data_IF_895494221414
#
_entry.id   IF_895494221414
#
_cell.length_a   1.000
_cell.length_b   1.000
_cell.length_c   1.000
_cell.angle_alpha   90.00
_cell.angle_beta   90.00
_cell.angle_gamma   90.00
#
_symmetry.space_group_name_H-M   'P 1'
#
loop_
_entity.id
_entity.type
_entity.pdbx_description
1 polymer ?
#
# COMPACT_ATOMS: atom_id res chain seq x y z
N UNK A 1 23.34 15.50 23.42
CA UNK A 1 23.87 16.77 23.57
C UNK A 1 22.83 17.31 25.03
N UNK A 2 22.26 17.22 24.42
CA UNK A 2 21.28 18.69 25.47
C UNK A 2 19.79 17.79 26.50
N UNK A 3 19.51 17.10 25.92
CA UNK A 3 18.30 16.01 26.21
C UNK A 3 18.49 14.76 27.25
N UNK A 4 19.98 14.26 26.84
CA UNK A 4 20.40 13.04 27.41
C UNK A 4 21.50 12.44 27.23
N UNK A 5 22.37 13.37 27.34
CA UNK A 5 23.84 13.51 27.25
C UNK A 5 24.56 12.73 25.52
N UNK A 6 23.99 12.70 24.83
CA UNK A 6 24.37 12.33 23.40
C UNK A 6 25.89 12.95 23.03
N UNK A 7 27.32 12.41 22.77
CA UNK A 7 27.66 13.37 21.71
C UNK A 7 27.55 14.19 21.22
N UNK A 8 28.13 15.43 21.07
CA UNK A 8 27.66 15.92 19.69
C UNK A 8 27.91 15.42 17.94
N UNK A 9 29.13 14.53 17.88
CA UNK A 9 30.09 13.66 17.14
C UNK A 9 28.78 12.90 16.61
N UNK A 10 28.52 11.61 17.28
CA UNK A 10 27.33 11.09 17.06
C UNK A 10 26.05 11.88 16.88
N UNK A 11 25.51 12.72 17.22
CA UNK A 11 24.51 13.60 17.12
C UNK A 11 24.36 14.06 15.55
N UNK A 12 25.56 14.62 15.21
CA UNK A 12 25.82 15.17 13.63
C UNK A 12 25.92 14.07 12.53
N UNK A 13 26.37 12.93 13.01
CA UNK A 13 26.60 11.85 11.68
C UNK A 13 25.78 10.69 12.15
N UNK A 14 25.23 10.40 13.01
CA UNK A 14 24.21 9.50 13.26
C UNK A 14 22.92 9.74 13.15
N UNK A 15 22.73 10.64 14.10
CA UNK A 15 21.37 11.28 13.91
C UNK A 15 20.48 12.15 13.23
N UNK A 16 22.17 13.06 12.53
CA UNK A 16 21.08 14.19 11.45
C UNK A 16 21.86 13.14 9.89
N UNK A 17 22.96 13.26 10.02
CA UNK A 17 23.51 12.59 8.72
C UNK A 17 23.10 11.47 7.90
N UNK A 18 23.48 10.47 9.37
CA UNK A 18 23.07 8.94 8.44
C UNK A 18 21.58 8.91 8.18
N UNK A 19 20.99 9.27 9.68
CA UNK A 19 19.31 9.09 9.25
C UNK A 19 18.72 10.32 7.91
N UNK A 20 19.58 10.91 8.14
CA UNK A 20 18.94 11.66 6.36
C UNK A 20 19.28 11.14 5.10
N UNK A 21 20.57 10.58 5.06
CA UNK A 21 20.89 9.86 4.10
C UNK A 21 20.21 8.92 3.91
N UNK A 22 19.76 7.89 4.84
CA UNK A 22 19.06 6.44 4.66
C UNK A 22 17.24 6.78 4.30
N UNK A 23 16.55 8.03 4.95
CA UNK A 23 15.55 8.48 4.13
C UNK A 23 15.62 8.76 2.79
N UNK A 24 16.64 9.15 2.45
CA UNK A 24 16.61 9.44 0.82
C UNK A 24 16.71 8.21 0.39
N UNK A 25 17.44 7.37 0.25
CA UNK A 25 18.02 6.23 -0.28
C UNK A 25 16.56 5.36 -0.01
N UNK A 26 15.35 5.07 1.31
CA UNK A 26 14.24 4.98 1.40
C UNK A 26 13.62 5.48 -0.11
N UNK A 27 13.49 6.95 0.14
CA UNK A 27 12.47 7.01 -0.55
C UNK A 27 12.88 7.61 -2.72
N UNK A 28 14.23 7.34 -2.73
CA UNK A 28 14.77 6.86 -3.95
C UNK A 28 14.52 5.62 -4.13
N UNK A 29 14.03 4.78 -3.65
CA UNK A 29 14.03 3.18 -3.47
C UNK A 29 12.46 2.52 -3.86
N UNK A 30 11.61 3.94 -4.00
CA UNK A 30 10.30 3.76 -4.41
C UNK A 30 10.76 4.07 -5.88
N UNK A 31 11.28 5.42 -6.33
CA UNK A 31 11.51 5.92 -7.36
C UNK A 31 12.08 5.10 -8.38
N UNK A 32 12.91 3.51 -7.97
CA UNK A 32 13.50 2.49 -8.80
C UNK A 32 13.10 1.32 -8.54
N UNK A 33 12.98 0.94 -7.67
CA UNK A 33 12.67 -0.69 -7.21
C UNK A 33 11.13 -1.10 -7.91
N UNK A 34 10.02 -0.11 -6.86
CA UNK A 34 9.03 0.20 -6.99
C UNK A 34 8.43 0.29 -8.56
N UNK A 35 9.32 0.69 -9.56
CA UNK A 35 8.74 1.08 -10.97
C UNK A 35 9.38 -0.19 -12.06
N UNK A 36 10.47 -0.99 -11.28
CA UNK A 36 11.32 -2.39 -11.85
C UNK A 36 10.76 -3.72 -11.95
N UNK A 37 10.53 -4.22 -10.52
CA UNK A 37 10.12 -5.34 -9.86
C UNK A 37 8.69 -5.18 -9.57
N UNK A 38 7.52 -6.05 -9.72
CA UNK A 38 6.72 -5.91 -9.65
C UNK A 38 5.61 -6.26 -10.19
N UNK A 39 4.07 -6.25 -9.51
CA UNK A 39 2.86 -6.89 -10.37
C UNK A 39 2.20 -5.44 -11.05
N UNK A 40 1.23 -5.70 -11.44
CA UNK A 40 0.52 -4.60 -12.42
C UNK A 40 -0.75 -4.84 -12.18
N UNK A 41 -1.70 -5.38 -11.61
CA UNK A 41 -3.26 -6.26 -10.87
C UNK A 41 -3.78 -4.62 -11.65
N UNK A 42 -3.52 -3.75 -11.91
CA UNK A 42 -4.78 -2.29 -12.18
C UNK A 42 -4.85 -2.09 -13.80
N UNK A 43 -3.21 -1.39 -13.61
CA UNK A 43 -3.34 -1.28 -15.04
C UNK A 43 -1.61 -1.24 -15.69
N UNK A 44 -1.40 -2.32 -16.45
CA UNK A 44 -0.56 -2.95 -17.34
C UNK A 44 0.25 -2.12 -18.26
N UNK A 45 -0.11 -0.81 -18.77
CA UNK A 45 -0.30 0.14 -19.76
C UNK A 45 0.85 1.15 -19.14
N UNK A 46 0.93 0.87 -17.87
CA UNK A 46 2.07 2.30 -17.19
C UNK A 46 2.54 1.64 -16.75
N UNK A 47 3.89 2.27 -16.23
CA UNK A 47 5.21 1.48 -15.83
C UNK A 47 5.12 1.31 -14.21
N UNK A 48 4.97 1.88 -13.14
CA UNK A 48 4.34 1.58 -11.81
C UNK A 48 3.91 0.60 -11.46
N UNK A 49 4.39 -0.43 -10.40
CA UNK A 49 4.40 -2.32 -10.23
C UNK A 49 3.89 -1.45 -8.89
N UNK A 50 3.09 -2.87 -8.12
CA UNK A 50 3.18 -3.14 -6.97
C UNK A 50 3.92 -4.20 -6.36
N UNK A 51 4.91 -3.77 -5.30
CA UNK A 51 5.39 -4.99 -4.43
C UNK A 51 5.55 -4.44 -3.26
N UNK A 52 4.92 -5.80 -2.26
CA UNK A 52 4.25 -6.07 -1.56
C UNK A 52 5.44 -6.27 -0.15
N UNK A 53 6.94 -6.46 -1.00
CA UNK A 53 7.91 -6.07 0.01
C UNK A 53 8.46 -4.98 0.02
N UNK A 54 8.46 -4.17 -0.68
CA UNK A 54 8.13 -2.62 -1.00
C UNK A 54 7.71 -1.91 0.72
N UNK A 55 6.35 -2.40 0.12
CA UNK A 55 5.59 -2.11 1.03
C UNK A 55 5.47 -1.55 2.12
N UNK A 56 5.80 -3.13 2.80
CA UNK A 56 6.65 -3.47 4.25
C UNK A 56 7.91 -2.67 4.73
N UNK A 57 9.16 -2.18 3.55
CA UNK A 57 10.02 -1.59 4.07
C UNK A 57 9.97 -0.30 3.90
N UNK A 58 8.96 0.48 3.39
CA UNK A 58 8.46 1.87 2.58
C UNK A 58 7.06 2.16 3.57
N UNK A 59 6.69 1.63 4.41
CA UNK A 59 5.49 2.50 5.62
C UNK A 59 4.38 1.59 4.74
N UNK A 60 3.69 1.37 3.30
CA UNK A 60 2.69 1.54 2.69
C UNK A 60 3.19 2.59 1.58
N UNK A 61 4.08 3.08 0.62
CA UNK A 61 4.21 2.94 -0.65
C UNK A 61 4.82 2.26 -1.67
N UNK A 62 4.48 0.79 -1.31
CA UNK A 62 4.91 0.18 -2.29
C UNK A 62 3.36 -0.52 -3.47
N UNK A 63 2.12 -0.12 -2.82
CA UNK A 63 0.95 -0.03 -3.65
C UNK A 63 1.09 0.87 -5.02
N UNK A 64 2.22 1.12 -5.57
CA UNK A 64 2.05 2.02 -6.77
C UNK A 64 1.45 1.61 -8.34
N UNK A 65 1.08 1.07 -8.34
CA UNK A 65 0.16 0.48 -9.62
C UNK A 65 -1.05 0.96 -8.78
N UNK A 66 -1.36 1.01 -7.96
CA UNK A 66 -2.80 1.39 -7.38
C UNK A 66 -3.52 2.85 -7.51
N UNK A 67 -1.69 3.77 -6.75
CA UNK A 67 -1.92 4.36 -6.56
C UNK A 67 -1.70 5.43 -7.94
N UNK A 68 -0.86 5.22 -8.85
CA UNK A 68 -1.02 5.92 -10.20
C UNK A 68 -2.72 5.80 -10.89
N UNK A 69 -3.39 4.57 -10.26
CA UNK A 69 -4.67 4.30 -11.43
C UNK A 69 -5.65 5.26 -10.46
N UNK A 70 -5.50 5.29 -9.19
CA UNK A 70 -6.53 6.35 -8.30
C UNK A 70 -5.94 6.87 -7.57
N UNK A 71 -5.23 8.31 -7.81
CA UNK A 71 -4.51 9.04 -7.31
C UNK A 71 -4.97 10.22 -6.27
N UNK A 72 -6.64 10.23 -6.56
CA UNK A 72 -7.12 10.56 -5.63
C UNK A 72 -7.82 9.99 -4.06
N UNK A 73 -7.12 8.48 -3.85
CA UNK A 73 -7.56 7.42 -3.22
C UNK A 73 -6.73 8.36 -1.90
N UNK A 74 -7.23 8.73 -0.63
CA UNK A 74 -6.09 9.14 0.40
C UNK A 74 -5.41 7.96 1.00
N UNK A 75 -5.61 6.65 0.31
CA UNK A 75 -5.27 5.25 1.59
C UNK A 75 -4.01 5.02 0.33
N UNK A 76 -3.78 5.56 -1.04
CA UNK A 76 -2.50 4.95 -1.86
C UNK A 76 -2.70 3.48 -1.63
N UNK A 77 -3.91 3.04 -1.57
CA UNK A 77 -3.61 1.16 -1.28
C UNK A 77 -5.19 0.55 -1.77
N UNK A 78 -5.40 -0.54 -2.28
CA UNK A 78 -6.12 -0.81 -2.47
C UNK A 78 -6.73 -1.88 -0.91
N UNK A 79 -5.81 -2.30 -0.21
CA UNK A 79 -5.81 -2.73 0.99
C UNK A 79 -6.26 -1.73 2.29
N UNK A 80 -5.94 -0.57 1.73
CA UNK A 80 -6.35 0.46 2.91
C UNK A 80 -5.69 0.29 4.18
N UNK A 81 -6.26 0.37 5.33
CA UNK A 81 -6.08 0.25 6.58
C UNK A 81 -5.74 -1.42 7.31
N UNK A 82 -5.17 -1.97 6.35
CA UNK A 82 -4.14 -3.11 6.66
C UNK A 82 -3.06 -2.85 7.40
N UNK A 83 -2.00 -3.74 8.10
CA UNK A 83 -1.35 -3.62 8.86
C UNK A 83 -0.19 -2.79 8.38
N UNK A 84 -0.06 -3.22 7.03
CA UNK A 84 1.09 -2.33 6.16
C UNK A 84 0.97 -0.99 5.95
N UNK A 85 -0.18 -0.13 6.26
CA UNK A 85 -0.23 0.81 5.94
C UNK A 85 -0.66 2.16 6.88
N UNK A 86 0.85 1.95 7.74
CA UNK A 86 0.83 3.08 8.72
C UNK A 86 0.22 4.61 7.92
N UNK A 87 0.67 4.97 7.14
CA UNK A 87 -0.20 6.27 6.52
C UNK A 87 -1.23 6.75 6.85
N UNK A 88 -1.86 5.76 6.33
CA UNK A 88 -3.60 5.72 5.84
C UNK A 88 -4.24 5.79 7.60
N UNK A 89 -3.51 4.64 8.43
CA UNK A 89 -3.68 5.24 9.60
C UNK A 89 -3.69 6.16 10.37
N UNK A 90 -2.34 6.86 10.42
CA UNK A 90 -2.47 8.07 10.69
C UNK A 90 -3.69 9.13 10.49
N UNK A 91 -3.72 8.91 8.97
CA UNK A 91 -4.55 10.17 8.23
C UNK A 91 -5.96 9.43 9.59
N UNK A 92 -6.22 8.56 9.36
CA UNK A 92 -7.78 8.12 9.87
C UNK A 92 -7.49 8.63 11.29
N UNK A 93 -6.75 8.87 12.37
CA UNK A 93 -6.71 9.03 13.79
C UNK A 93 -6.86 10.57 13.37
N UNK A 94 -6.18 11.76 12.71
CA UNK A 94 -6.95 13.15 12.72
C UNK A 94 -8.03 13.14 12.57
N UNK A 95 -8.58 11.78 11.23
CA UNK A 95 -9.57 12.31 10.74
C UNK A 95 -10.99 11.70 12.27
N UNK A 96 -10.04 10.86 12.85
CA UNK A 96 -11.25 10.79 14.41
C UNK A 96 -10.97 11.38 14.93
N UNK A 97 -10.47 12.40 15.28
CA UNK A 97 -10.19 13.90 16.15
C UNK A 97 -10.76 14.73 15.65
N UNK A 98 -11.16 14.79 14.27
CA UNK A 98 -11.79 16.01 13.88
C UNK A 98 -10.90 17.04 13.37
N UNK A 99 -9.67 16.48 12.73
CA UNK A 99 -8.79 17.47 12.42
C UNK A 99 -8.92 17.18 10.63
N UNK A 100 -8.85 15.54 10.45
CA UNK A 100 -8.76 15.72 8.62
C UNK A 100 -10.26 15.34 8.54
N UNK A 101 -10.93 15.52 7.36
CA UNK A 101 -12.30 15.06 5.96
C UNK A 101 -12.11 15.74 5.28
N UNK A 102 -13.39 14.91 4.10
CA UNK A 102 -13.31 14.60 2.68
C UNK A 102 -12.27 13.65 2.18
N UNK A 103 -12.50 12.52 3.25
CA UNK A 103 -10.99 11.53 2.78
C UNK A 103 -11.52 10.94 1.35
N UNK A 104 -11.27 11.05 0.46
CA UNK A 104 -11.53 10.22 -0.92
C UNK A 104 -11.34 8.63 -0.81
N UNK A 105 -11.77 7.61 -1.41
CA UNK A 105 -11.40 6.42 -1.62
C UNK A 105 -11.94 5.90 -2.84
N UNK A 106 -11.67 5.08 -3.73
CA UNK A 106 -11.95 4.32 -4.64
C UNK A 106 -12.73 3.48 -3.90
N UNK A 107 -14.41 3.17 -4.91
CA UNK A 107 -14.91 1.81 -4.37
C UNK A 107 -15.01 0.76 -4.92
N UNK A 108 -15.12 -0.19 -4.25
CA UNK A 108 -14.50 -1.59 -4.90
C UNK A 108 -15.17 -2.41 -5.89
N UNK A 109 -16.28 -2.41 -6.21
CA UNK A 109 -16.79 -1.92 -7.98
C UNK A 109 -15.59 -1.32 -9.04
N UNK A 110 -15.43 -0.17 -8.84
CA UNK A 110 -14.59 0.48 -9.89
C UNK A 110 -13.16 -0.27 -9.48
N UNK A 111 -12.55 -0.25 -8.79
CA UNK A 111 -11.45 -0.91 -8.26
C UNK A 111 -11.45 -2.56 -9.22
N UNK A 112 -12.18 -3.44 -8.72
CA UNK A 112 -12.82 -4.52 -9.57
C UNK A 112 -12.70 -4.43 -11.28
N UNK A 113 -13.71 -3.30 -11.42
CA UNK A 113 -13.96 -2.80 -13.00
C UNK A 113 -12.60 -1.96 -13.62
N UNK A 114 -11.54 -1.93 -12.73
CA UNK A 114 -10.52 -1.51 -13.33
C UNK A 114 -9.64 -2.53 -13.34
N UNK A 115 -9.20 -3.71 -12.54
CA UNK A 115 -8.78 -4.72 -12.27
C UNK A 115 -8.64 -5.41 -13.64
N UNK A 116 -10.30 -5.89 -13.88
CA UNK A 116 -10.20 -6.58 -15.06
C UNK A 116 -10.42 -6.26 -16.31
N UNK A 117 -10.59 -4.76 -16.82
CA UNK A 117 -10.62 -4.29 -17.95
C UNK A 117 -8.70 -4.25 -18.38
N UNK A 118 -8.20 -3.19 -17.48
CA UNK A 118 -6.66 -2.90 -17.69
C UNK A 118 -5.32 -3.60 -16.94
N UNK A 119 -5.79 -4.46 -16.03
CA UNK A 119 -4.68 -5.29 -15.09
C UNK A 119 -3.99 -6.36 -16.47
N UNK A 120 -3.05 -6.80 -15.41
CA UNK A 120 -2.33 -8.01 -16.28
C UNK A 120 -2.53 -9.36 -15.51
N UNK A 121 -3.63 -9.34 -14.68
CA UNK A 121 -4.13 -10.46 -14.41
C UNK A 121 -3.96 -11.60 -12.76
N UNK A 122 -3.20 -10.38 -12.53
CA UNK A 122 -2.35 -10.90 -11.33
C UNK A 122 -3.17 -10.57 -10.33
N UNK A 123 -3.82 -11.52 -9.25
CA UNK A 123 -4.72 -11.65 -8.24
C UNK A 123 -3.18 -12.07 -7.02
N UNK A 124 -3.76 -10.61 -6.50
CA UNK A 124 -2.40 -10.56 -5.05
C UNK A 124 -3.08 -11.50 -3.89
N UNK A 125 -4.68 -11.88 -4.10
CA UNK A 125 -5.30 -12.29 -2.59
C UNK A 125 -5.36 -13.55 -3.08
N UNK A 126 -4.90 -14.27 -4.14
CA UNK A 126 -5.14 -15.98 -4.53
C UNK A 126 -6.65 -16.14 -4.61
N UNK A 127 -7.40 -15.40 -3.96
CA UNK A 127 -8.81 -15.71 -3.93
C UNK A 127 -9.56 -15.81 -5.48
N UNK A 128 -10.23 -16.68 -6.02
CA UNK A 128 -10.41 -17.00 -7.87
C UNK A 128 -9.14 -16.67 -8.44
N UNK A 129 -7.90 -17.30 -8.52
CA UNK A 129 -6.52 -18.22 -9.29
C UNK A 129 -7.34 -18.79 -10.23
N UNK A 130 -6.77 -18.84 -11.54
CA UNK A 130 -6.70 -19.90 -12.17
C UNK A 130 -6.35 -21.80 -11.74
N UNK A 131 -4.82 -21.37 -11.02
CA UNK A 131 -4.69 -22.81 -10.03
C UNK A 131 -5.73 -23.20 -8.65
N UNK A 132 -6.57 -22.08 -8.57
CA UNK A 132 -7.51 -22.53 -7.57
C UNK A 132 -8.68 -23.34 -8.12
N UNK A 133 -8.50 -24.48 -7.19
CA UNK A 133 -9.35 -25.91 -7.10
C UNK A 133 -11.15 -25.99 -7.16
N UNK A 134 -11.85 -26.28 -8.04
CA UNK A 134 -12.97 -26.47 -7.31
C UNK A 134 -13.45 -26.83 -6.09
N UNK A 135 -12.85 -27.81 -5.31
CA UNK A 135 -12.84 -28.24 -4.12
C UNK A 135 -12.31 -27.58 -3.00
N UNK A 136 -11.14 -26.31 -3.05
CA UNK A 136 -10.90 -25.27 -2.11
C UNK A 136 -12.01 -24.25 -2.19
N UNK A 137 -12.41 -23.96 -3.58
CA UNK A 137 -13.49 -22.86 -3.50
C UNK A 137 -14.75 -23.58 -3.08
N UNK A 138 -15.16 -24.16 -2.51
CA UNK A 138 -16.05 -25.25 -2.06
C UNK A 138 -16.42 -25.32 -0.55
N UNK A 139 -14.98 -25.94 -0.01
CA UNK A 139 -14.24 -26.06 1.11
C UNK A 139 -13.93 -25.09 1.98
N UNK A 140 -14.22 -23.67 1.35
CA UNK A 140 -13.59 -22.78 2.12
C UNK A 140 -14.79 -21.90 3.30
N UNK A 141 -13.95 -22.12 4.64
CA UNK A 141 -14.99 -21.75 5.35
C UNK A 141 -15.18 -20.04 5.64
N UNK A 142 -16.58 -19.35 4.93
CA UNK A 142 -16.80 -18.48 5.37
C UNK A 142 -17.53 -18.05 6.68
N UNK A 143 -16.34 -17.01 7.27
CA UNK A 143 -16.72 -16.94 8.53
C UNK A 143 -17.74 -15.93 8.95
N UNK A 144 -17.91 -15.13 7.81
CA UNK A 144 -18.56 -13.59 7.76
C UNK A 144 -18.93 -13.11 6.31
N UNK A 145 -20.33 -13.68 5.85
CA UNK A 145 -20.99 -13.55 5.27
C UNK A 145 -21.39 -11.75 4.91
N UNK A 146 -20.90 -11.17 3.76
CA UNK A 146 -21.96 -9.90 3.26
C UNK A 146 -22.92 -10.67 3.14
N UNK A 147 -24.25 -10.41 3.87
CA UNK A 147 -25.35 -10.26 3.53
C UNK A 147 -25.72 -9.39 3.36
N UNK A 148 -25.64 -9.10 1.37
CA UNK A 148 -26.55 -7.72 1.01
C UNK A 148 -28.01 -8.28 1.14
N UNK A 149 -28.55 -8.23 1.76
CA UNK A 149 -30.18 -7.91 2.08
C UNK A 149 -31.00 -7.26 0.99
N UNK A 150 -31.41 -8.55 0.26
CA UNK A 150 -32.84 -8.35 -0.40
C UNK A 150 -33.00 -6.78 -1.69
#
# INVERSE_FOLDING_TARGET
MYFWGESLNNSWHVATILRYVLNLNMTFLVNSAAHIWGYKPYDKNIKPVQNLTVSLVVFGEGFHNYHHVFPWDYRTSELGNGPLNLTAKFIDFFAWIGWAYDLKTAPEDLIESRASRTGDGTNLWGWGDEDQSTEEKANAKILYSRNYGN
#
